data_IF_723840265229
#
_entry.id   IF_723840265229
#
_cell.length_a   1.000
_cell.length_b   1.000
_cell.length_c   1.000
_cell.angle_alpha   90.00
_cell.angle_beta   90.00
_cell.angle_gamma   90.00
#
_symmetry.space_group_name_H-M   'P 1'
#
loop_
_entity.id
_entity.type
_entity.pdbx_description
1 polymer ?
#
# COMPACT_ATOMS: atom_id res chain seq x y z
N UNK A 1 -13.94 24.11 27.40
CA UNK A 1 -12.63 23.54 27.20
C UNK A 1 -12.68 21.96 25.45
N UNK A 2 -13.99 22.28 25.33
CA UNK A 2 -14.24 20.99 24.26
C UNK A 2 -13.74 21.49 22.83
N UNK A 3 -14.00 23.49 22.21
CA UNK A 3 -13.78 23.51 20.99
C UNK A 3 -11.73 23.28 20.39
N UNK A 4 -10.62 23.17 21.85
CA UNK A 4 -9.49 22.78 21.82
C UNK A 4 -9.13 21.64 20.84
N UNK A 5 -9.52 20.24 21.78
CA UNK A 5 -9.68 19.34 21.79
C UNK A 5 -10.31 18.92 20.72
N UNK A 6 -11.26 19.91 19.44
CA UNK A 6 -11.77 19.24 18.05
C UNK A 6 -10.90 19.54 17.03
N UNK A 7 -10.01 20.81 16.94
CA UNK A 7 -8.96 20.84 16.19
C UNK A 7 -8.06 20.07 16.31
N UNK A 8 -7.24 19.95 17.51
CA UNK A 8 -6.47 18.58 17.43
C UNK A 8 -6.41 17.70 16.90
N UNK A 9 -7.98 17.26 17.00
CA UNK A 9 -8.50 15.62 16.61
C UNK A 9 -8.12 15.83 15.11
N UNK A 10 -8.86 16.56 14.72
CA UNK A 10 -8.89 16.82 13.46
C UNK A 10 -7.73 16.74 12.64
N UNK A 11 -6.80 17.97 13.15
CA UNK A 11 -5.27 17.73 12.71
C UNK A 11 -4.49 16.70 13.07
N UNK A 12 -4.84 15.72 13.66
CA UNK A 12 -3.89 14.53 13.89
C UNK A 12 -4.80 13.64 12.60
N UNK A 13 -6.03 13.72 12.92
CA UNK A 13 -6.35 12.94 11.58
C UNK A 13 -6.21 12.97 10.14
N UNK A 14 -6.05 14.15 10.13
CA UNK A 14 -5.64 14.63 8.74
C UNK A 14 -3.78 14.03 8.74
N UNK A 15 -2.93 14.26 9.52
CA UNK A 15 -1.63 14.30 9.52
C UNK A 15 -1.84 12.22 9.30
N UNK A 16 -2.77 11.53 10.02
CA UNK A 16 -2.60 10.35 10.14
C UNK A 16 -3.21 9.85 8.27
N UNK A 17 -3.98 10.05 7.75
CA UNK A 17 -4.28 10.05 6.53
C UNK A 17 -3.51 10.12 5.50
N UNK A 18 -2.79 11.30 5.53
CA UNK A 18 -1.40 12.02 4.86
C UNK A 18 -0.54 11.17 5.08
N UNK A 19 0.59 10.62 6.34
CA UNK A 19 1.08 9.73 6.31
C UNK A 19 1.03 8.23 5.65
N UNK A 20 -0.53 7.86 6.10
CA UNK A 20 -1.22 6.45 5.30
C UNK A 20 -0.65 6.42 3.93
N UNK A 21 -1.22 7.68 3.41
CA UNK A 21 -0.55 7.90 1.97
C UNK A 21 0.15 8.11 1.50
N UNK A 22 1.13 8.09 1.89
CA UNK A 22 2.79 8.09 1.75
C UNK A 22 3.39 6.56 2.15
N UNK A 23 2.63 6.58 3.12
CA UNK A 23 2.74 4.74 2.83
C UNK A 23 2.91 3.56 1.74
N UNK A 24 1.21 4.18 1.12
CA UNK A 24 1.01 3.55 0.21
C UNK A 24 1.42 3.67 -0.77
N UNK A 25 1.97 4.96 -1.23
CA UNK A 25 2.67 5.25 -2.36
C UNK A 25 3.92 4.96 -2.58
N UNK A 26 5.11 4.71 -1.02
CA UNK A 26 5.68 4.89 -1.21
C UNK A 26 6.57 3.31 -1.19
N UNK A 27 5.81 2.70 -0.78
CA UNK A 27 6.28 1.16 -0.25
C UNK A 27 5.38 0.06 -1.04
N UNK A 28 3.81 0.53 -1.06
CA UNK A 28 3.65 -0.41 -1.40
C UNK A 28 2.97 -0.76 -2.97
N UNK A 29 3.32 -0.02 -3.39
CA UNK A 29 2.97 0.31 -4.94
C UNK A 29 4.59 0.14 -5.53
N UNK A 30 5.23 0.25 -5.13
CA UNK A 30 6.97 0.61 -5.81
C UNK A 30 7.27 -0.83 -5.21
N UNK A 31 7.37 -1.30 -4.22
CA UNK A 31 7.98 -2.93 -3.90
C UNK A 31 6.91 -3.97 -4.91
N UNK A 32 5.79 -3.73 -5.34
CA UNK A 32 4.90 -4.77 -6.04
C UNK A 32 5.81 -4.23 -7.71
N UNK A 33 5.90 -3.47 -8.20
CA UNK A 33 6.24 -2.73 -9.23
C UNK A 33 8.15 -3.18 -9.48
N UNK A 34 8.77 -3.06 -8.54
CA UNK A 34 10.08 -3.65 -8.75
C UNK A 34 10.67 -4.71 -8.13
N UNK A 35 9.75 -6.07 -7.35
CA UNK A 35 10.33 -7.07 -7.10
C UNK A 35 9.24 -8.03 -8.17
N UNK A 36 8.29 -7.69 -8.94
CA UNK A 36 7.21 -8.28 -10.03
C UNK A 36 6.83 -7.99 -10.81
N UNK A 37 6.85 -7.03 -11.80
CA UNK A 37 6.09 -6.35 -12.38
C UNK A 37 4.92 -7.24 -13.68
N UNK A 38 5.80 -8.88 -13.28
CA UNK A 38 4.33 -9.70 -14.26
C UNK A 38 3.51 -9.95 -12.90
N UNK A 39 3.49 -10.49 -12.02
CA UNK A 39 2.78 -10.36 -10.74
C UNK A 39 2.16 -9.07 -9.87
N UNK A 40 2.49 -8.45 -10.18
CA UNK A 40 2.18 -7.09 -9.59
C UNK A 40 0.32 -7.31 -9.41
N UNK A 41 -0.18 -7.34 -10.77
CA UNK A 41 -1.79 -7.38 -10.56
C UNK A 41 -2.15 -8.36 -9.50
N UNK A 42 -1.90 -9.22 -9.77
CA UNK A 42 -2.63 -10.04 -8.86
C UNK A 42 -2.29 -10.07 -7.01
N UNK A 43 -1.10 -9.69 -6.70
CA UNK A 43 -0.74 -9.74 -5.13
C UNK A 43 -1.49 -8.04 -5.00
N UNK A 44 -1.81 -7.25 -5.64
CA UNK A 44 -2.96 -6.03 -5.68
C UNK A 44 -4.19 -6.86 -5.70
N UNK A 45 -4.39 -7.43 -6.61
CA UNK A 45 -6.17 -8.13 -6.39
C UNK A 45 -6.22 -8.86 -5.37
N UNK A 46 -5.63 -9.37 -4.62
CA UNK A 46 -5.43 -10.19 -3.45
C UNK A 46 -5.57 -9.36 -2.12
N UNK A 47 -4.95 -8.41 -2.05
CA UNK A 47 -4.63 -7.31 -1.35
C UNK A 47 -5.70 -6.06 -1.08
N UNK A 48 -6.57 -6.31 -2.03
CA UNK A 48 -7.62 -5.48 -2.22
C UNK A 48 -8.91 -6.39 -1.98
N UNK A 49 -9.22 -7.55 -2.05
CA UNK A 49 -10.20 -8.54 -1.42
C UNK A 49 -9.75 -8.93 0.01
N UNK A 50 -8.53 -8.38 0.59
CA UNK A 50 -8.30 -8.71 1.63
C UNK A 50 -8.81 -7.26 2.45
N UNK A 51 -8.76 -6.18 1.64
CA UNK A 51 -9.22 -4.95 2.16
C UNK A 51 -10.60 -4.94 2.57
N UNK A 52 -11.53 -5.42 1.31
CA UNK A 52 -12.38 -5.00 1.09
C UNK A 52 -13.70 -5.96 2.48
N UNK A 53 -13.12 -7.11 2.87
CA UNK A 53 -14.13 -7.42 3.87
C UNK A 53 -14.16 -7.14 4.89
N UNK A 54 -12.84 -6.22 5.70
CA UNK A 54 -13.10 -5.06 7.10
C UNK A 54 -13.46 -3.91 6.66
N UNK A 55 -13.76 -3.39 5.23
CA UNK A 55 -14.69 -2.27 4.63
C UNK A 55 -16.15 -2.69 4.72
N UNK A 56 -16.19 -4.10 4.66
CA UNK A 56 -17.91 -4.04 4.39
C UNK A 56 -18.29 -4.32 6.35
N UNK A 57 -17.58 -4.80 7.11
CA UNK A 57 -17.73 -4.81 8.46
C UNK A 57 -17.40 -3.82 9.33
N UNK A 58 -16.73 -3.18 9.02
CA UNK A 58 -16.60 -1.80 9.34
C UNK A 58 -17.90 -0.89 9.74
N UNK A 59 -18.87 -0.41 9.49
CA UNK A 59 -20.19 0.55 9.40
C UNK A 59 -21.01 -0.59 10.14
N UNK A 60 -21.19 -2.11 10.03
CA UNK A 60 -22.23 -2.50 11.05
C UNK A 60 -21.58 -2.58 12.52
N UNK A 61 -20.21 -2.96 12.43
CA UNK A 61 -19.69 -2.29 14.12
C UNK A 61 -19.92 -0.98 14.47
N UNK A 62 -19.63 -0.09 13.56
CA UNK A 62 -19.60 1.04 13.81
C UNK A 62 -21.04 1.78 14.42
N UNK A 63 -22.20 1.22 13.63
CA UNK A 63 -23.58 1.46 14.04
C UNK A 63 -23.75 0.86 14.89
N UNK A 64 -23.40 -0.20 15.49
CA UNK A 64 -24.02 -0.90 16.39
C UNK A 64 -23.61 -0.20 18.19
N UNK A 65 -22.45 0.42 17.60
CA UNK A 65 -21.24 1.10 18.80
C UNK A 65 -22.43 2.26 19.39
N UNK A 66 -22.76 3.13 17.96
CA UNK A 66 -22.77 4.73 17.88
C UNK A 66 -24.41 4.51 18.44
N UNK A 67 -25.64 3.28 18.09
CA UNK A 67 -26.90 3.46 18.05
C UNK A 67 -27.18 3.96 19.88
N UNK A 68 -26.50 3.99 21.05
CA UNK A 68 -27.12 3.79 22.14
C UNK A 68 -26.23 5.38 22.97
N UNK A 69 -24.79 5.69 22.51
CA UNK A 69 -24.67 6.70 23.11
C UNK A 69 -23.48 7.61 21.91
N UNK A 70 -23.30 8.98 21.57
CA UNK A 70 -22.26 9.58 20.82
C UNK A 70 -21.21 9.92 21.82
N UNK A 71 -20.67 9.38 23.21
CA UNK A 71 -19.48 9.39 23.74
C UNK A 71 -18.81 7.84 23.21
N UNK A 72 -19.24 6.88 22.59
CA UNK A 72 -18.84 5.30 22.47
C UNK A 72 -18.24 5.70 21.19
N UNK A 73 -17.70 7.08 20.27
CA UNK A 73 -17.04 6.91 19.31
C UNK A 73 -15.42 6.88 20.14
N UNK A 74 -15.08 6.56 21.33
CA UNK A 74 -13.97 6.67 21.95
C UNK A 74 -13.23 5.24 21.72
N UNK A 75 -14.39 4.44 21.86
CA UNK A 75 -14.22 2.96 21.80
C UNK A 75 -13.90 2.92 20.00
N UNK A 76 -14.54 3.30 19.07
CA UNK A 76 -14.32 3.25 17.57
C UNK A 76 -12.89 3.45 17.67
N UNK A 77 -12.50 4.59 18.17
CA UNK A 77 -10.92 5.13 17.70
C UNK A 77 -9.93 3.85 18.74
N UNK A 78 -10.47 3.58 19.49
CA UNK A 78 -9.86 2.14 20.13
C UNK A 78 -8.97 1.10 19.06
N UNK A 79 -10.59 0.31 19.03
CA UNK A 79 -10.50 -0.35 17.95
C UNK A 79 -9.78 -0.38 16.82
N UNK A 80 -10.08 1.03 15.96
CA UNK A 80 -8.98 1.22 14.74
C UNK A 80 -7.60 1.52 15.43
N UNK A 81 -7.07 1.95 16.30
CA UNK A 81 -5.78 2.10 16.47
C UNK A 81 -5.06 0.80 16.98
N UNK A 82 -5.89 -0.49 17.30
CA UNK A 82 -5.81 -1.63 18.12
C UNK A 82 -5.43 -2.27 16.58
N UNK A 83 -6.27 -1.77 15.59
CA UNK A 83 -5.99 -3.10 13.74
C UNK A 83 -4.66 -2.31 13.57
N UNK A 84 -4.59 -1.03 13.55
CA UNK A 84 -3.52 -0.52 12.87
C UNK A 84 -1.85 -0.64 13.62
N UNK A 85 -2.35 -1.00 15.17
CA UNK A 85 -0.65 -1.76 15.81
C UNK A 85 -0.37 -3.02 15.23
N UNK A 86 -1.79 -3.67 15.26
CA UNK A 86 -1.48 -5.69 15.12
C UNK A 86 -0.67 -5.21 13.79
N UNK A 87 -1.45 -4.51 12.63
CA UNK A 87 -1.19 -4.25 10.88
C UNK A 87 0.47 -4.05 11.20
N UNK A 88 1.05 -3.04 11.75
CA UNK A 88 2.14 -2.72 12.10
C UNK A 88 3.08 -3.84 12.62
N UNK A 89 2.96 -4.66 13.80
CA UNK A 89 3.82 -6.03 13.99
C UNK A 89 3.93 -6.22 12.77
N UNK A 90 2.79 -7.38 12.51
CA UNK A 90 2.49 -8.16 11.09
C UNK A 90 3.97 -7.66 10.67
N UNK A 91 3.14 -6.29 9.95
CA UNK A 91 4.48 -5.67 8.74
C UNK A 91 5.84 -5.68 9.07
N UNK A 92 6.14 -5.34 10.65
CA UNK A 92 7.60 -5.39 11.40
C UNK A 92 8.38 -6.41 11.51
N UNK A 93 7.34 -7.75 11.88
CA UNK A 93 7.80 -9.22 12.09
C UNK A 93 7.92 -9.77 10.32
N UNK A 94 7.28 -9.26 9.46
CA UNK A 94 7.64 -10.09 8.28
C UNK A 94 8.05 -9.44 6.92
N UNK A 95 7.81 -8.23 7.48
CA UNK A 95 8.04 -7.10 5.95
C UNK A 95 9.71 -7.41 5.99
N UNK A 96 10.45 -8.15 4.81
CA UNK A 96 11.60 -8.00 4.44
C UNK A 96 12.05 -6.96 3.38
N UNK A 97 12.80 -6.38 3.50
CA UNK A 97 13.19 -4.87 2.34
C UNK A 97 14.37 -5.40 1.58
N UNK A 98 14.23 -6.79 1.42
CA UNK A 98 15.05 -7.52 0.48
C UNK A 98 15.04 -8.06 -0.84
N UNK A 99 15.69 -7.64 -2.32
CA UNK A 99 14.71 -8.17 -3.06
C UNK A 99 14.98 -9.73 -3.25
N UNK A 100 13.82 -10.46 -2.94
CA UNK A 100 14.12 -11.66 -2.89
C UNK A 100 14.19 -12.71 -4.04
N UNK A 101 14.58 -13.66 -4.43
CA UNK A 101 15.78 -14.06 -5.49
C UNK A 101 15.08 -15.00 -6.58
N UNK A 102 13.21 -15.04 -6.54
CA UNK A 102 12.51 -15.55 -6.99
C UNK A 102 12.46 -14.12 -8.10
N UNK A 103 12.27 -13.03 -7.79
CA UNK A 103 12.61 -11.92 -8.62
C UNK A 103 13.67 -11.53 -9.50
N UNK A 104 14.49 -11.94 -9.27
CA UNK A 104 15.49 -11.83 -10.75
C UNK A 104 15.22 -12.48 -11.76
N UNK A 105 14.71 -11.12 -12.75
CA UNK A 105 14.74 -11.37 -14.41
C UNK A 105 16.20 -12.64 -14.61
N UNK A 106 15.91 -13.78 -15.17
CA UNK A 106 16.64 -14.11 -16.14
C UNK A 106 16.51 -13.68 -17.13
N UNK A 107 17.71 -12.16 -17.66
CA UNK A 107 17.70 -11.38 -18.48
C UNK A 107 18.08 -12.46 -20.05
N UNK A 108 17.28 -13.02 -20.43
CA UNK A 108 17.17 -13.97 -21.65
C UNK A 108 18.15 -12.83 -22.56
N UNK A 109 19.67 -13.29 -22.89
CA UNK A 109 20.62 -12.45 -24.03
C UNK A 109 20.15 -12.57 -24.99
N UNK A 110 19.10 -13.79 -25.81
CA UNK A 110 18.27 -13.45 -26.97
C UNK A 110 17.43 -11.70 -26.91
N UNK A 111 16.78 -10.89 -25.92
CA UNK A 111 16.21 -9.85 -26.08
C UNK A 111 16.87 -8.57 -26.08
N UNK A 112 18.28 -8.83 -24.99
CA UNK A 112 19.39 -7.65 -25.31
C UNK A 112 20.01 -8.07 -26.53
N UNK A 113 20.39 -8.66 -27.60
CA UNK A 113 20.62 -8.85 -28.94
C UNK A 113 19.86 -8.16 -29.63
N UNK A 114 18.25 -8.52 -29.53
CA UNK A 114 17.32 -8.03 -30.73
C UNK A 114 17.24 -6.51 -30.44
N UNK A 115 17.10 -6.25 -29.01
CA UNK A 115 17.50 -4.08 -28.65
C UNK A 115 19.15 -4.03 -28.92
N UNK A 116 20.17 -4.68 -28.84
CA UNK A 116 21.11 -3.84 -29.36
C UNK A 116 20.97 -3.83 -31.14
N UNK A 117 20.89 -4.94 -31.72
CA UNK A 117 20.78 -4.96 -33.26
C UNK A 117 19.32 -3.53 -33.74
N UNK A 118 18.79 -3.55 -33.09
CA UNK A 118 17.26 -2.45 -33.68
C UNK A 118 18.38 -0.75 -32.99
N UNK A 119 18.80 -1.15 -32.20
CA UNK A 119 19.68 0.95 -32.08
C UNK A 119 20.95 0.43 -33.00
N UNK A 120 21.77 -0.36 -33.78
CA UNK A 120 22.36 -0.53 -34.34
C UNK A 120 21.93 0.00 -35.79
N UNK A 121 20.61 -0.78 -36.04
CA UNK A 121 20.47 -0.73 -37.43
C UNK A 121 19.66 1.30 -37.27
N UNK A 122 19.55 1.74 -36.68
CA UNK A 122 18.58 3.07 -36.28
C UNK A 122 19.88 3.59 -36.65
N UNK A 123 20.86 4.08 -36.31
CA UNK A 123 22.01 4.37 -36.26
C UNK A 123 22.49 4.22 -37.87
N UNK A 124 22.57 3.56 -38.47
CA UNK A 124 23.31 2.93 -39.92
C UNK A 124 22.58 4.14 -40.80
N UNK A 125 21.31 4.29 -40.31
CA UNK A 125 20.40 4.91 -41.45
C UNK A 125 20.07 6.27 -41.12
N UNK A 126 20.32 6.62 -39.92
CA UNK A 126 20.57 8.35 -39.60
C UNK A 126 21.77 8.89 -39.99
N UNK A 127 23.17 7.79 -40.84
CA UNK A 127 24.31 8.63 -41.12
C UNK A 127 24.40 7.99 -42.47
N UNK A 128 23.72 8.08 -42.92
CA UNK A 128 23.08 8.38 -44.34
C UNK A 128 22.16 9.09 -45.34
#
# INVERSE_FOLDING_TARGET
MTCQLKYVAVILLTAGVAFGGFCFGGGFVLVANDIAPRYAGVVFGISNTFATIPGIISPYVVGALTEKDPNNWRIVFFICSIIYVIGMIVFLCLGSSELQPWAIEHVDNNNLLLKKNDKTTLKMTSET
#
